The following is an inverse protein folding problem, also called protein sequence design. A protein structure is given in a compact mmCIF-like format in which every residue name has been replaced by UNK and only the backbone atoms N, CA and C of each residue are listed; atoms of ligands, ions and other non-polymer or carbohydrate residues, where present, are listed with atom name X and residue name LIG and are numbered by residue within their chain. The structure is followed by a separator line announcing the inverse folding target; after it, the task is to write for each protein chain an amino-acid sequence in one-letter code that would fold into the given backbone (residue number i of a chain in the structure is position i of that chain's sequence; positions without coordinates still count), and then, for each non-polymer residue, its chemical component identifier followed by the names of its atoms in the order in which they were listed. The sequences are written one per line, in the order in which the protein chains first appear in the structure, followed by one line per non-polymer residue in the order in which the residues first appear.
data_IF_309785240504
#
_entry.id   IF_309785240504
#
_cell.length_a   1.000
_cell.length_b   1.000
_cell.length_c   1.000
_cell.angle_alpha   90.00
_cell.angle_beta   90.00
_cell.angle_gamma   90.00
#
_symmetry.space_group_name_H-M   'P 1'
#
loop_
_entity.id
_entity.type
_entity.pdbx_description
1 polymer ?
#
# COMPACT_ATOMS: atom_id res chain seq x y z
N UNK A 1 18.49 -4.29 3.39
CA UNK A 1 18.35 -2.56 3.80
C UNK A 1 19.87 -2.16 3.04
N UNK A 2 19.28 -0.74 2.95
CA UNK A 2 20.19 -0.37 1.66
C UNK A 2 20.82 1.19 2.81
N UNK A 3 22.00 0.93 3.50
CA UNK A 3 22.84 2.20 4.32
C UNK A 3 22.86 3.24 3.16
N UNK A 4 23.43 2.63 2.44
CA UNK A 4 23.26 3.96 1.42
C UNK A 4 22.36 5.14 0.86
N UNK A 5 21.31 4.27 0.77
CA UNK A 5 20.19 5.20 0.64
C UNK A 5 19.64 5.64 1.47
N UNK A 6 19.28 5.72 2.74
CA UNK A 6 19.53 6.30 3.97
C UNK A 6 20.31 7.55 4.31
N UNK A 7 21.64 7.05 4.00
CA UNK A 7 22.50 8.08 4.56
C UNK A 7 22.09 9.17 3.10
N UNK A 8 22.02 9.03 2.14
CA UNK A 8 21.67 9.90 0.91
C UNK A 8 20.80 10.56 1.59
N UNK A 9 19.18 10.04 1.44
CA UNK A 9 18.16 10.72 1.99
C UNK A 9 18.24 11.83 3.29
N UNK A 10 19.17 11.35 3.88
CA UNK A 10 19.39 12.16 5.05
C UNK A 10 20.59 12.87 5.41
N UNK A 11 21.32 13.12 3.87
CA UNK A 11 22.19 14.26 3.45
C UNK A 11 21.36 15.36 3.14
N UNK A 12 20.41 14.24 1.97
CA UNK A 12 19.62 15.26 1.46
C UNK A 12 18.03 16.50 2.20
N UNK A 13 17.85 15.68 3.12
CA UNK A 13 17.25 15.98 3.68
C UNK A 13 17.63 17.20 4.26
N UNK A 14 19.18 17.38 5.35
CA UNK A 14 19.69 18.27 6.30
C UNK A 14 19.74 19.51 5.39
N UNK A 15 20.26 18.77 3.91
CA UNK A 15 20.91 20.44 3.20
C UNK A 15 19.42 21.26 2.65
N UNK A 16 17.95 20.42 2.38
CA UNK A 16 17.36 21.27 2.17
C UNK A 16 15.93 21.64 3.02
N UNK A 17 16.22 21.41 4.20
CA UNK A 17 15.46 21.54 5.87
C UNK A 17 14.26 20.95 5.04
N UNK A 18 13.84 20.07 4.26
CA UNK A 18 12.40 19.52 4.13
C UNK A 18 13.03 18.24 3.97
N UNK A 19 11.78 17.48 3.88
CA UNK A 19 11.73 15.87 3.26
C UNK A 19 11.40 15.52 2.32
N UNK A 20 12.49 15.90 1.14
CA UNK A 20 12.53 15.66 -0.11
C UNK A 20 12.40 14.20 -1.06
N UNK A 21 13.10 13.37 -0.33
CA UNK A 21 13.46 12.10 -0.62
C UNK A 21 12.92 11.42 0.19
N UNK A 22 11.88 9.99 -0.23
CA UNK A 22 11.77 8.67 0.42
C UNK A 22 13.08 8.02 0.37
N UNK A 23 13.94 7.73 1.50
CA UNK A 23 14.88 7.05 1.72
C UNK A 23 14.54 5.38 2.34
N UNK A 24 13.19 5.35 2.96
CA UNK A 24 12.22 4.21 4.19
C UNK A 24 12.58 3.05 3.06
N UNK A 25 12.79 1.88 3.48
CA UNK A 25 13.22 0.76 2.87
C UNK A 25 11.76 0.17 3.45
N UNK A 26 11.18 -0.98 2.85
CA UNK A 26 9.62 -1.58 2.86
C UNK A 26 9.72 -2.10 4.08
N UNK A 27 10.76 -2.29 4.77
CA UNK A 27 10.85 -3.30 6.32
C UNK A 27 10.39 -2.10 6.88
N UNK A 28 11.49 -0.77 7.06
CA UNK A 28 11.10 0.71 7.96
C UNK A 28 9.63 0.91 7.88
N UNK A 29 9.33 0.64 6.86
CA UNK A 29 7.72 1.39 6.45
C UNK A 29 6.64 0.03 7.44
N UNK A 30 7.08 -0.98 6.98
CA UNK A 30 6.26 -2.30 7.97
C UNK A 30 6.32 -2.07 9.41
N UNK A 31 7.87 -1.60 10.15
CA UNK A 31 7.70 -1.44 11.33
C UNK A 31 7.26 -0.39 11.51
N UNK A 32 7.24 0.79 11.04
CA UNK A 32 6.59 2.28 11.68
C UNK A 32 4.58 2.28 11.35
N UNK A 33 4.77 0.90 10.17
CA UNK A 33 3.02 1.06 10.62
C UNK A 33 2.12 0.05 11.36
N UNK A 34 3.42 -1.17 12.15
CA UNK A 34 3.10 -2.08 12.89
C UNK A 34 3.13 -2.00 14.27
N UNK A 35 4.63 -0.84 14.88
CA UNK A 35 4.75 -0.68 16.09
C UNK A 35 5.11 0.67 16.48
N UNK A 36 5.30 1.26 15.68
CA UNK A 36 5.33 3.17 15.56
C UNK A 36 4.02 3.40 15.58
N UNK A 37 4.34 4.72 16.93
CA UNK A 37 3.07 6.25 16.54
C UNK A 37 3.54 7.06 15.47
N UNK A 38 2.50 7.91 14.94
CA UNK A 38 2.34 8.52 13.93
C UNK A 38 3.66 9.76 14.28
N UNK A 39 3.45 9.59 15.32
CA UNK A 39 4.85 11.39 15.70
C UNK A 39 6.03 11.20 14.89
N UNK A 40 6.22 12.13 14.44
CA UNK A 40 7.39 12.64 14.11
C UNK A 40 8.95 13.27 14.91
N UNK A 41 9.93 12.15 15.29
CA UNK A 41 10.71 12.54 16.30
C UNK A 41 11.95 11.60 15.46
N UNK A 42 13.10 12.19 16.16
CA UNK A 42 14.60 11.71 15.47
C UNK A 42 14.34 10.15 16.40
N UNK A 43 14.49 9.93 17.85
CA UNK A 43 13.92 8.84 18.28
C UNK A 43 13.28 7.57 18.14
N UNK A 44 12.17 8.08 17.19
CA UNK A 44 11.24 7.14 16.47
C UNK A 44 11.82 6.82 15.43
N UNK A 45 12.47 7.30 14.50
CA UNK A 45 13.52 7.27 12.98
C UNK A 45 14.38 6.58 13.38
N UNK A 46 14.79 6.50 14.58
CA UNK A 46 16.65 5.54 14.72
C UNK A 46 15.81 3.93 15.23
N UNK A 47 14.65 3.97 16.34
CA UNK A 47 14.24 2.95 16.73
C UNK A 47 13.08 2.03 15.48
N UNK A 48 12.72 2.97 14.42
CA UNK A 48 12.48 2.11 13.08
C UNK A 48 13.35 1.79 12.62
N UNK A 49 14.51 2.18 12.82
CA UNK A 49 16.05 1.73 11.36
C UNK A 49 16.27 0.77 12.47
N UNK A 50 16.68 0.31 13.70
CA UNK A 50 16.75 -0.40 14.50
C UNK A 50 15.80 -1.84 14.41
N UNK A 51 14.89 -1.23 14.47
CA UNK A 51 13.42 -2.57 14.34
C UNK A 51 13.51 -3.17 12.94
N UNK A 52 13.64 -2.57 12.31
CA UNK A 52 14.22 -3.33 11.05
C UNK A 52 15.08 -3.92 10.57
N UNK A 53 16.47 -3.46 10.95
CA UNK A 53 17.90 -4.28 11.25
C UNK A 53 17.43 -5.58 11.92
N UNK A 54 16.51 -5.77 13.11
CA UNK A 54 16.22 -6.98 13.46
C UNK A 54 15.19 -7.91 12.78
N UNK A 55 14.41 -7.07 12.30
CA UNK A 55 13.23 -7.71 11.70
C UNK A 55 13.92 -8.70 10.20
N UNK A 56 14.79 -7.86 9.47
CA UNK A 56 15.43 -8.07 8.43
C UNK A 56 16.78 -9.31 9.14
N UNK A 57 16.94 -9.53 10.42
CA UNK A 57 18.29 -10.44 10.52
C UNK A 57 17.28 -11.88 10.78
N UNK A 58 16.12 -11.77 11.40
CA UNK A 58 15.58 -13.09 11.71
C UNK A 58 14.16 -13.70 11.13
N UNK A 59 13.58 -13.01 9.86
CA UNK A 59 12.77 -12.84 9.07
C UNK A 59 13.22 -12.97 7.15
N UNK A 60 13.32 -14.13 6.83
CA UNK A 60 13.13 -13.68 5.26
C UNK A 60 12.32 -12.55 4.70
N UNK A 61 12.99 -12.52 3.23
CA UNK A 61 12.38 -11.68 2.47
C UNK A 61 10.85 -11.42 2.27
N UNK A 62 10.54 -13.06 1.58
CA UNK A 62 8.97 -13.24 1.51
C UNK A 62 8.66 -13.19 2.31
N UNK A 63 8.51 -13.40 4.04
CA UNK A 63 7.78 -13.22 4.92
C UNK A 63 8.14 -11.80 5.68
N UNK A 64 8.79 -10.72 5.32
CA UNK A 64 8.42 -9.71 5.22
C UNK A 64 7.60 -8.99 4.26
N UNK A 65 7.66 -9.49 3.05
CA UNK A 65 7.16 -8.84 2.12
C UNK A 65 5.19 -9.22 1.88
N UNK A 66 5.33 -10.60 2.50
CA UNK A 66 3.81 -11.07 2.56
C UNK A 66 3.29 -10.53 3.72
N UNK A 67 3.98 -10.16 5.18
CA UNK A 67 3.33 -9.53 6.23
C UNK A 67 3.45 -8.06 5.49
N UNK A 68 4.25 -6.74 4.97
CA UNK A 68 3.95 -5.85 4.39
C UNK A 68 2.24 -5.75 3.61
N UNK A 69 2.12 -7.05 2.85
CA UNK A 69 1.17 -6.58 1.72
C UNK A 69 -0.31 -6.92 2.76
N UNK A 70 -0.18 -7.38 3.83
CA UNK A 70 -1.41 -7.47 4.31
C UNK A 70 -1.31 -6.48 5.56
N UNK A 71 -0.67 -5.58 5.67
CA UNK A 71 -0.33 -4.73 6.67
C UNK A 71 -0.52 -3.19 5.97
N UNK A 72 -0.29 -3.01 4.90
CA UNK A 72 -0.19 -1.86 4.35
C UNK A 72 -1.40 -0.90 4.55
N UNK A 73 -1.91 0.24 4.98
CA UNK A 73 -2.98 1.42 4.51
C UNK A 73 -3.10 1.20 3.42
N UNK A 74 -4.70 0.72 2.75
CA UNK A 74 -4.71 1.50 1.29
C UNK A 74 -6.10 2.26 1.17
N UNK A 75 -6.41 2.52 2.01
CA UNK A 75 -7.91 3.56 2.15
C UNK A 75 -8.86 3.27 3.42
N UNK A 76 -9.85 4.17 3.81
CA UNK A 76 -10.84 4.13 4.58
C UNK A 76 -12.21 4.18 4.10
N UNK A 77 -13.32 3.50 4.50
CA UNK A 77 -14.24 3.27 4.40
C UNK A 77 -15.00 3.54 5.11
N UNK A 78 -15.81 4.95 5.61
CA UNK A 78 -16.12 5.41 6.65
C UNK A 78 -15.20 5.71 7.30
N UNK A 79 -15.68 5.12 9.09
CA UNK A 79 -14.55 5.09 9.85
C UNK A 79 -13.58 3.73 10.07
N UNK A 80 -13.60 2.58 9.37
CA UNK A 80 -13.12 1.45 9.07
C UNK A 80 -11.97 2.04 8.24
N UNK A 81 -10.66 1.51 8.42
CA UNK A 81 -9.22 1.45 7.49
C UNK A 81 -9.28 0.30 6.76
N UNK A 82 -9.06 0.32 5.93
CA UNK A 82 -8.57 -0.65 4.49
C UNK A 82 -7.09 -1.01 4.82
N UNK A 83 -6.87 -2.28 5.33
CA UNK A 83 -5.31 -2.93 5.16
C UNK A 83 -5.21 -4.21 4.81
N UNK A 84 -4.11 -4.04 3.96
CA UNK A 84 -4.10 -5.20 3.31
C UNK A 84 -4.48 -5.03 1.70
N UNK A 85 -4.01 -5.90 0.78
CA UNK A 85 -4.30 -6.08 -0.62
C UNK A 85 -5.34 -6.61 -1.02
N UNK A 86 -5.84 -8.15 -0.09
CA UNK A 86 -6.81 -8.88 -0.19
C UNK A 86 -7.93 -8.10 0.09
N UNK A 87 -8.03 -7.12 1.15
CA UNK A 87 -9.14 -6.23 1.44
C UNK A 87 -9.36 -5.18 0.58
N UNK A 88 -8.61 -4.20 0.46
CA UNK A 88 -8.45 -3.22 -0.95
C UNK A 88 -8.58 -3.96 -1.88
N UNK A 89 -8.37 -5.06 -2.45
CA UNK A 89 -9.23 -5.73 -4.11
C UNK A 89 -10.82 -6.07 -4.01
N UNK A 90 -11.14 -6.30 -2.33
CA UNK A 90 -12.38 -6.24 -2.55
C UNK A 90 -12.97 -4.78 -1.88
N UNK A 91 -12.67 -3.90 -1.40
CA UNK A 91 -12.90 -2.75 -1.61
C UNK A 91 -13.24 -1.74 -2.82
N UNK A 92 -12.29 -1.93 -3.76
CA UNK A 92 -12.35 -0.97 -4.56
C UNK A 92 -12.99 -2.23 -6.38
N UNK A 93 -12.55 -3.39 -6.29
CA UNK A 93 -13.03 -3.88 -7.05
C UNK A 93 -14.23 -4.94 -6.39
N UNK A 94 -14.47 -5.16 -5.82
CA UNK A 94 -15.64 -6.37 -5.74
C UNK A 94 -15.17 -7.56 -5.91
N UNK A 95 -13.64 -7.98 -5.63
CA UNK A 95 -13.20 -9.27 -6.20
C UNK A 95 -12.01 -9.61 -5.32
N UNK A 96 -11.61 -11.11 -5.17
CA UNK A 96 -10.45 -11.49 -4.62
C UNK A 96 -9.63 -10.96 -5.29
N UNK A 97 -8.29 -10.38 -4.78
CA UNK A 97 -6.91 -10.76 -5.59
C UNK A 97 -6.44 -10.83 -6.61
N UNK A 98 -6.56 -12.39 -6.25
CA UNK A 98 -6.31 -13.35 -7.44
C UNK A 98 -7.30 -12.90 -8.77
N UNK A 99 -8.30 -12.61 -8.65
CA UNK A 99 -9.82 -12.32 -9.58
C UNK A 99 -9.33 -11.10 -10.57
N UNK A 100 -8.24 -9.84 -10.02
CA UNK A 100 -8.08 -8.70 -10.48
C UNK A 100 -6.90 -8.68 -11.86
N UNK A 101 -7.22 -7.70 -12.83
CA UNK A 101 -6.39 -7.76 -14.13
C UNK A 101 -4.77 -6.97 -13.18
N UNK A 102 -4.01 -7.12 -14.32
CA UNK A 102 -2.70 -6.80 -13.78
C UNK A 102 -2.88 -4.69 -13.95
N UNK A 103 -3.72 -4.16 -14.97
CA UNK A 103 -3.66 -2.64 -14.23
C UNK A 103 -4.52 -2.41 -13.21
N UNK A 104 -5.53 -3.42 -12.19
CA UNK A 104 -5.89 -3.23 -10.95
C UNK A 104 -5.21 -3.40 -10.10
N UNK A 105 -4.19 -4.45 -10.08
CA UNK A 105 -3.03 -4.78 -9.34
C UNK A 105 -2.01 -3.93 -9.22
N UNK A 106 -1.79 -2.84 -10.57
CA UNK A 106 -0.78 -2.05 -10.77
C UNK A 106 -1.41 -0.79 -9.67
N UNK A 107 -2.80 -0.47 -9.75
CA UNK A 107 -3.54 0.57 -9.37
C UNK A 107 -3.40 0.59 -7.78
N UNK A 108 -3.61 -0.70 -6.90
CA UNK A 108 -3.31 -0.72 -5.78
C UNK A 108 -2.00 -0.73 -5.02
N UNK A 109 -1.06 -1.14 -5.87
CA UNK A 109 0.60 -0.69 -5.35
C UNK A 109 0.36 0.78 -5.86
N UNK A 110 0.21 1.46 -6.76
CA UNK A 110 0.10 3.08 -6.77
C UNK A 110 -0.98 4.15 -5.49
N UNK A 111 -1.59 3.12 -4.98
CA UNK A 111 -2.43 3.74 -3.71
C UNK A 111 -1.28 3.67 -2.54
N UNK A 112 -0.47 2.65 -2.63
CA UNK A 112 0.56 2.69 -1.69
C UNK A 112 0.95 3.82 -1.13
N UNK A 113 2.03 4.48 -2.21
CA UNK A 113 2.54 5.84 -1.78
C UNK A 113 1.78 7.16 -1.13
N UNK A 114 0.65 6.79 -1.10
CA UNK A 114 -0.52 8.37 -0.94
C UNK A 114 -1.61 7.81 -0.57
N UNK A 115 -2.84 7.23 -0.17
CA UNK A 115 -3.72 6.29 -0.34
C UNK A 115 -5.14 7.68 -0.36
N UNK A 116 -4.62 8.61 0.38
CA UNK A 116 -5.91 9.78 0.36
C UNK A 116 -5.48 10.84 -1.05
N UNK A 117 -4.38 11.03 -1.35
CA UNK A 117 -4.22 11.31 -2.65
C UNK A 117 -4.59 10.53 -3.90
N UNK A 118 -4.36 9.25 -4.03
CA UNK A 118 -4.58 8.63 -4.97
C UNK A 118 -5.61 7.85 -4.67
N UNK A 119 -6.55 8.38 -4.33
CA UNK A 119 -8.08 7.13 -4.05
C UNK A 119 -8.59 7.46 -5.05
N UNK A 120 -9.16 6.20 -5.45
CA UNK A 120 -10.07 6.42 -6.95
C UNK A 120 -11.04 7.08 -7.28
N UNK A 121 -11.66 6.98 -6.00
CA UNK A 121 -13.16 7.78 -5.93
C UNK A 121 -13.00 8.70 -6.07
N UNK A 122 -12.15 9.60 -5.30
CA UNK A 122 -11.51 11.14 -4.43
C UNK A 122 -10.82 11.88 -5.74
N UNK A 123 -9.99 11.50 -6.28
CA UNK A 123 -8.66 11.83 -7.04
C UNK A 123 -8.49 10.85 -8.57
N UNK A 124 -9.74 10.27 -9.14
CA UNK A 124 -9.70 9.32 -10.47
C UNK A 124 -8.44 9.62 -11.02
N UNK A 125 -7.69 10.87 -11.47
CA UNK A 125 -7.26 11.70 -12.31
C UNK A 125 -5.89 11.01 -11.79
N UNK A 126 -5.19 11.34 -10.61
CA UNK A 126 -4.18 11.36 -9.62
C UNK A 126 -4.02 10.04 -9.66
N UNK A 127 -4.89 8.76 -9.70
CA UNK A 127 -5.22 7.32 -9.34
C UNK A 127 -4.82 6.71 -10.77
N UNK A 128 -5.51 7.48 -11.65
CA UNK A 128 -5.08 6.72 -13.11
C UNK A 128 -3.76 7.54 -13.55
N UNK A 129 -3.05 8.18 -13.23
CA UNK A 129 -1.43 8.86 -13.77
C UNK A 129 -0.77 8.09 -12.58
N UNK A 130 -0.87 7.61 -11.63
CA UNK A 130 0.09 7.02 -10.58
C UNK A 130 -0.25 5.39 -10.78
N UNK A 131 -1.45 4.49 -11.63
CA UNK A 131 -1.18 3.38 -11.89
C UNK A 131 -0.55 2.97 -13.45
N UNK A 132 -0.60 4.10 -13.51
CA UNK A 132 0.32 4.37 -15.34
C UNK A 132 1.91 4.94 -15.09
N UNK A 133 2.06 5.29 -13.96
CA UNK A 133 3.59 5.71 -13.55
C UNK A 133 3.82 4.23 -13.23
N UNK A 134 3.06 2.95 -12.30
CA UNK A 134 3.75 1.50 -12.09
C UNK A 134 3.69 0.63 -13.01
N UNK A 135 2.52 0.51 -14.24
CA UNK A 135 2.93 -0.21 -15.21
C UNK A 135 4.06 0.37 -16.33
N UNK A 136 4.28 1.82 -16.08
CA UNK A 136 5.73 2.31 -16.74
C UNK A 136 6.68 1.86 -16.12
N UNK A 137 7.17 1.88 -14.92
CA UNK A 137 8.14 0.97 -14.14
C UNK A 137 8.46 -0.46 -14.77
N UNK A 138 6.99 -1.23 -14.61
CA UNK A 138 7.11 -2.45 -15.41
C UNK A 138 7.49 -3.09 -16.57
N UNK A 139 7.51 -1.94 -17.21
CA UNK A 139 7.61 -2.07 -19.11
C UNK A 139 9.83 -1.68 -18.68
N UNK A 140 9.59 -0.59 -18.01
CA UNK A 140 11.13 -0.56 -18.04
C UNK A 140 12.22 -1.95 -17.18
N UNK A 141 11.61 -2.53 -15.88
CA UNK A 141 12.00 -3.66 -15.99
C UNK A 141 11.61 -4.52 -16.59
N UNK A 142 10.74 -4.64 -17.77
CA UNK A 142 11.02 -6.03 -18.53
C UNK A 142 9.83 -6.86 -17.90
N UNK A 143 9.04 -6.52 -17.05
CA UNK A 143 8.37 -7.24 -16.36
C UNK A 143 6.81 -7.52 -17.42
N UNK A 144 6.20 -6.49 -18.02
CA UNK A 144 5.70 -6.45 -19.31
C UNK A 144 6.29 -5.91 -20.65
N UNK A 145 5.70 -6.20 -21.76
CA UNK A 145 5.93 -6.09 -22.96
C UNK A 145 5.10 -4.58 -23.16
N UNK A 146 5.23 -3.63 -24.39
CA UNK A 146 5.31 -2.64 -24.99
C UNK A 146 3.52 -2.99 -25.74
N UNK A 147 3.37 -3.88 -25.80
CA UNK A 147 1.65 -4.13 -26.43
C UNK A 147 1.07 -4.03 -25.06
N UNK A 148 1.16 -4.79 -24.40
CA UNK A 148 0.83 -5.16 -23.06
C UNK A 148 0.55 -3.98 -22.39
N UNK A 149 2.01 -2.92 -22.24
CA UNK A 149 1.90 -2.04 -21.78
C UNK A 149 0.72 -0.61 -22.29
N UNK A 150 0.60 -0.43 -23.50
CA UNK A 150 -0.42 0.33 -23.76
C UNK A 150 -1.74 -0.36 -23.87
N UNK A 151 -1.93 -1.43 -24.41
CA UNK A 151 -3.10 -2.25 -23.76
C UNK A 151 -4.01 -1.64 -22.48
N UNK A 152 -2.97 -1.86 -21.07
CA UNK A 152 -3.43 -1.69 -19.72
C UNK A 152 -3.41 -0.29 -19.42
N UNK A 153 -2.59 0.62 -20.31
CA UNK A 153 -2.84 2.28 -19.69
C UNK A 153 -4.04 2.99 -20.55
N UNK A 154 -4.68 2.58 -21.40
CA UNK A 154 -5.61 2.45 -22.27
C UNK A 154 -6.70 2.42 -21.42
N UNK A 155 -6.85 1.17 -20.22
CA UNK A 155 -8.33 1.01 -19.65
C UNK A 155 -8.52 1.91 -18.56
N UNK A 156 -9.71 2.10 -18.45
CA UNK A 156 -10.24 2.88 -17.17
C UNK A 156 -9.88 1.87 -15.76
N UNK A 157 -9.95 2.56 -14.70
CA UNK A 157 -9.45 2.55 -13.47
C UNK A 157 -10.42 1.07 -12.86
N UNK A 158 -11.63 0.47 -13.45
CA UNK A 158 -12.47 -0.60 -13.55
C UNK A 158 -12.87 -0.68 -11.72
N UNK A 159 -12.99 0.50 -10.78
CA UNK A 159 -13.33 0.59 -9.47
C UNK A 159 -15.25 0.35 -9.24
N UNK A 160 -15.34 -0.35 -8.92
CA UNK A 160 -17.14 -0.47 -8.18
C UNK A 160 -17.57 0.70 -8.09
N UNK A 161 -18.65 1.02 -8.29
CA UNK A 161 -19.20 2.28 -7.11
C UNK A 161 -19.17 2.22 -5.51
N UNK A 162 -18.78 3.32 -4.88
CA UNK A 162 -18.57 3.64 -4.05
C UNK A 162 -20.02 2.99 -3.13
N UNK A 163 -19.96 2.00 -2.50
CA UNK A 163 -21.17 1.62 -1.34
C UNK A 163 -21.69 0.42 -1.39
N UNK A 164 -21.44 -0.21 -2.37
CA UNK A 164 -21.52 -1.54 -3.12
C UNK A 164 -20.95 -2.76 -2.07
N UNK A 165 -20.15 -2.42 -1.35
CA UNK A 165 -19.27 -3.44 -0.35
C UNK A 165 -20.48 -3.85 0.55
N UNK A 166 -21.12 -3.19 0.88
CA UNK A 166 -22.29 -3.22 2.56
C UNK A 166 -23.25 -4.62 1.76
N UNK A 167 -23.23 -4.70 0.40
CA UNK A 167 -25.24 -5.41 0.50
C UNK A 167 -24.53 -6.80 -0.24
N UNK A 168 -22.94 -7.18 0.17
CA UNK A 168 -22.80 -8.28 -0.69
C UNK A 168 -22.83 -9.68 0.42
N UNK A 169 -22.39 -9.13 1.72
CA UNK A 169 -21.82 -9.75 2.82
C UNK A 169 -22.84 -9.44 4.25
N UNK A 170 -23.99 -8.82 4.12
CA UNK A 170 -24.22 -8.03 5.66
C UNK A 170 -24.52 -8.68 6.69
N UNK A 171 -25.07 -10.27 6.58
CA UNK A 171 -25.16 -11.32 7.77
C UNK A 171 -23.49 -12.07 7.91
N UNK A 172 -23.00 -12.21 7.23
CA UNK A 172 -21.69 -12.72 8.13
C UNK A 172 -20.25 -11.50 8.48
N UNK A 173 -20.48 -10.41 8.25
CA UNK A 173 -20.23 -9.27 8.87
C UNK A 173 -20.97 -9.16 10.50
N UNK A 174 -22.60 -8.96 10.56
CA UNK A 174 -22.68 -8.87 11.82
C UNK A 174 -22.76 -10.46 12.66
N UNK A 175 -22.35 -11.52 12.04
CA UNK A 175 -22.29 -12.71 12.89
C UNK A 175 -20.40 -12.49 13.28
N UNK A 176 -19.59 -12.15 12.61
CA UNK A 176 -18.30 -11.80 13.06
C UNK A 176 -18.78 -11.35 13.77
N UNK A 177 -19.09 -9.94 14.20
CA UNK A 177 -19.01 -8.44 14.69
C UNK A 177 -19.94 -8.85 16.64
N UNK A 178 -21.14 -10.24 16.09
CA UNK A 178 -21.49 -10.85 17.20
C UNK A 178 -20.96 -11.58 18.13
N UNK A 179 -19.79 -12.68 17.33
CA UNK A 179 -19.47 -13.73 18.02
C UNK A 179 -17.72 -12.99 18.20
N UNK A 180 -17.02 -11.69 17.93
CA UNK A 180 -16.30 -10.78 18.42
C UNK A 180 -16.44 -10.24 20.36
N UNK A 181 -17.67 -9.71 19.66
CA UNK A 181 -18.55 -8.80 20.85
C UNK A 181 -19.22 -10.02 22.25
N UNK A 182 -19.09 -11.48 21.90
CA UNK A 182 -19.24 -12.35 22.92
C UNK A 182 -18.26 -12.81 23.53
N UNK A 183 -16.89 -12.82 22.84
CA UNK A 183 -15.75 -13.53 23.50
C UNK A 183 -15.00 -11.93 23.77
N UNK A 184 -14.86 -10.87 24.03
CA UNK A 184 -14.68 -10.12 24.56
C UNK A 184 -15.40 -9.74 26.13
#
# INVERSE_FOLDING_TARGET
ISPLGIARAMITNIRAGQTLQGGSTLTQQLVKNLFLSNERSLSRKINEAIMAIMLDLHYDKNTILETYLNEIYLGQNGDTAIHGFELASHFYFGRPIREISLDQMALLVGIVKGPSLYNPWRNPNNALERRNVVLGLMLEHQMIGEELYDMLKSRPLGVQARGQINRRYPAFIQTLQSELNTHL
#
